data_IF_125781420012
#
_entry.id   IF_125781420012
#
_cell.length_a   1.000
_cell.length_b   1.000
_cell.length_c   1.000
_cell.angle_alpha   90.00
_cell.angle_beta   90.00
_cell.angle_gamma   90.00
#
_symmetry.space_group_name_H-M   'P 1'
#
loop_
_entity.id
_entity.type
_entity.pdbx_description
1 polymer ?
#
# COMPACT_ATOMS: atom_id res chain seq x y z
N UNK A 1 2.25 -17.01 -22.13
CA UNK A 1 1.28 -16.10 -21.51
C UNK A 1 1.57 -14.78 -21.02
N UNK A 2 1.57 -13.83 -21.79
CA UNK A 2 1.94 -12.78 -21.76
C UNK A 2 0.32 -11.73 -21.14
N UNK A 3 0.34 -11.50 -19.79
CA UNK A 3 -0.27 -10.34 -19.04
C UNK A 3 -0.57 -9.64 -19.17
N UNK A 4 -1.23 -8.77 -19.85
CA UNK A 4 -1.33 -7.57 -20.47
C UNK A 4 -1.67 -6.77 -19.67
N UNK A 5 -0.85 -6.31 -18.17
CA UNK A 5 -0.63 -5.64 -16.93
C UNK A 5 -0.70 -4.23 -18.00
N UNK A 6 -1.44 -3.46 -17.27
CA UNK A 6 -1.10 -1.94 -18.36
C UNK A 6 -0.38 -0.98 -17.38
N UNK A 7 0.31 -0.44 -18.52
CA UNK A 7 1.36 0.08 -17.66
C UNK A 7 1.63 1.29 -16.80
N UNK A 8 0.46 1.12 -16.01
CA UNK A 8 0.36 2.27 -15.14
C UNK A 8 0.90 1.79 -13.66
N UNK A 9 2.18 2.65 -13.33
CA UNK A 9 2.45 2.60 -11.92
C UNK A 9 2.17 3.44 -11.18
N UNK A 10 1.50 2.62 -9.58
CA UNK A 10 0.93 3.33 -8.77
C UNK A 10 2.01 3.10 -7.63
N UNK A 11 2.47 4.31 -6.92
CA UNK A 11 2.82 4.45 -5.15
C UNK A 11 1.76 4.74 -4.35
N UNK A 12 1.54 3.53 -3.35
CA UNK A 12 0.02 4.17 -2.23
C UNK A 12 1.16 4.63 -1.05
N UNK A 13 1.60 5.63 -1.13
CA UNK A 13 2.26 6.38 -0.20
C UNK A 13 1.14 6.76 1.50
N UNK A 14 1.66 6.22 2.46
CA UNK A 14 1.12 6.17 3.91
C UNK A 14 2.01 7.02 4.56
N UNK A 15 1.73 7.46 5.38
CA UNK A 15 2.53 8.33 6.93
C UNK A 15 3.16 6.73 7.37
N UNK A 16 1.95 6.15 7.89
CA UNK A 16 2.47 4.56 8.82
C UNK A 16 2.83 4.66 10.44
N UNK A 17 2.24 6.45 10.73
CA UNK A 17 2.46 6.50 12.11
C UNK A 17 1.35 6.32 12.93
N UNK A 18 -0.20 6.64 12.49
CA UNK A 18 -1.46 6.32 13.75
C UNK A 18 -1.22 4.53 13.50
N UNK A 19 -1.11 3.82 12.42
CA UNK A 19 -1.41 2.51 12.72
C UNK A 19 -0.25 1.60 13.62
N UNK A 20 1.18 2.59 13.65
CA UNK A 20 1.68 2.10 14.70
C UNK A 20 1.85 2.68 16.11
N UNK A 21 0.69 3.82 16.30
CA UNK A 21 0.66 4.36 17.87
C UNK A 21 -0.60 4.33 18.70
N UNK A 22 -1.68 4.00 17.87
CA UNK A 22 -2.71 3.85 18.33
C UNK A 22 -3.49 2.39 17.63
N UNK A 23 -3.41 1.61 18.89
CA UNK A 23 -3.69 0.08 18.87
C UNK A 23 -5.05 -0.47 18.33
N UNK A 24 -6.08 0.43 18.58
CA UNK A 24 -7.64 0.66 17.70
C UNK A 24 -7.76 0.72 16.82
N UNK A 25 -6.47 1.77 15.51
CA UNK A 25 -6.27 1.76 14.56
C UNK A 25 -4.97 0.88 14.11
N UNK A 26 -4.87 0.05 14.73
CA UNK A 26 -3.85 -1.49 14.50
C UNK A 26 -4.79 -2.33 13.81
N UNK A 27 -5.61 -2.23 15.02
CA UNK A 27 -6.31 -3.46 15.16
C UNK A 27 -7.54 -3.46 13.85
N UNK A 28 -7.52 -2.81 13.10
CA UNK A 28 -8.45 -1.99 11.62
C UNK A 28 -7.13 -2.49 10.72
N UNK A 29 -6.16 -2.05 10.49
CA UNK A 29 -5.14 -1.60 9.68
C UNK A 29 -3.56 -2.77 9.96
N UNK A 30 -3.09 -3.52 10.76
CA UNK A 30 -2.27 -4.49 11.44
C UNK A 30 -1.16 -3.90 10.40
N UNK A 31 -1.02 -4.07 8.97
CA UNK A 31 -0.53 -3.56 8.17
C UNK A 31 -0.44 -2.39 7.81
N UNK A 32 -0.82 -1.64 8.05
CA UNK A 32 -1.21 -0.44 7.18
C UNK A 32 -2.52 0.24 6.38
N UNK A 33 -2.82 1.16 6.25
CA UNK A 33 -3.68 1.76 5.19
C UNK A 33 -3.43 1.28 3.80
N UNK A 34 -1.97 1.47 3.22
CA UNK A 34 -1.30 1.60 2.26
C UNK A 34 -1.27 0.07 2.06
N UNK A 35 -0.84 -1.29 2.83
CA UNK A 35 -0.94 -2.74 2.67
C UNK A 35 -2.13 -2.77 1.85
N UNK A 36 -3.35 -2.58 2.51
CA UNK A 36 -4.46 -3.14 2.20
C UNK A 36 -5.33 -2.04 0.70
N UNK A 37 -4.71 -0.97 0.87
CA UNK A 37 -5.02 -0.13 -0.74
C UNK A 37 -4.15 -1.07 -1.97
N UNK A 38 -2.81 -1.04 -1.50
CA UNK A 38 -2.23 -1.63 -2.50
C UNK A 38 -2.25 -3.42 -2.84
N UNK A 39 -2.92 -3.92 -1.90
CA UNK A 39 -3.58 -5.64 -2.17
C UNK A 39 -4.74 -5.34 -3.02
N UNK A 40 -5.41 -4.11 -2.90
CA UNK A 40 -6.78 -4.10 -3.52
C UNK A 40 -6.34 -3.87 -4.92
N UNK A 41 -5.51 -2.65 -4.98
CA UNK A 41 -5.24 -2.27 -6.41
C UNK A 41 -4.41 -3.14 -7.26
N UNK A 42 -3.45 -4.16 -6.49
CA UNK A 42 -2.71 -5.14 -7.52
C UNK A 42 -3.90 -6.22 -8.31
N UNK A 43 -4.76 -6.32 -7.65
CA UNK A 43 -5.97 -7.62 -8.48
C UNK A 43 -6.54 -6.62 -9.51
N UNK A 44 -6.27 -5.22 -10.30
CA UNK A 44 -6.77 -4.46 -10.88
C UNK A 44 -5.57 -4.44 -12.41
N UNK A 45 -4.95 -5.25 -12.38
CA UNK A 45 -3.39 -5.89 -13.64
C UNK A 45 -2.72 -3.90 -13.63
N UNK A 46 -2.03 -3.51 -12.41
CA UNK A 46 -1.69 -2.93 -12.32
C UNK A 46 -0.33 -3.22 -10.98
N UNK A 47 0.58 -2.11 -11.78
CA UNK A 47 2.26 -2.16 -10.99
C UNK A 47 2.34 -1.44 -9.86
N UNK A 48 1.85 -2.24 -8.38
CA UNK A 48 1.73 -1.16 -7.53
C UNK A 48 2.78 -1.47 -6.45
N UNK A 49 3.07 -0.49 -6.08
CA UNK A 49 4.23 -0.38 -4.99
C UNK A 49 3.95 0.18 -3.64
N UNK A 50 4.45 0.56 -2.25
CA UNK A 50 3.97 0.82 -1.32
C UNK A 50 5.08 2.19 -0.76
N UNK A 51 5.05 3.47 -0.30
CA UNK A 51 6.32 3.78 0.61
C UNK A 51 5.48 4.45 1.85
N UNK A 52 6.53 4.51 2.38
CA UNK A 52 6.14 5.02 4.20
C UNK A 52 7.02 6.30 3.98
N UNK A 53 6.44 7.08 5.14
CA UNK A 53 7.42 8.06 5.56
C UNK A 53 8.66 7.66 6.17
N UNK A 54 8.92 6.82 7.13
CA UNK A 54 10.12 6.39 7.33
C UNK A 54 11.47 5.62 6.38
N UNK A 55 10.90 5.46 4.96
CA UNK A 55 11.77 5.15 4.05
C UNK A 55 12.61 6.14 3.79
N UNK A 56 13.61 6.15 3.30
CA UNK A 56 14.68 6.86 2.61
C UNK A 56 13.60 6.98 0.89
N UNK A 57 15.10 7.60 0.57
CA UNK A 57 14.17 8.37 -1.13
C UNK A 57 15.25 8.19 -1.88
#
# INVERSE_FOLDING_TARGET
MTTNTRDIHVTVWNEYRHERQDEGVAAIYPEGIHATLAAALRKAELTVRTATLDEPE
#
